data_IF_270949685524
#
_entry.id   IF_270949685524
#
_cell.length_a   1.000
_cell.length_b   1.000
_cell.length_c   1.000
_cell.angle_alpha   90.00
_cell.angle_beta   90.00
_cell.angle_gamma   90.00
#
_symmetry.space_group_name_H-M   'P 1'
#
loop_
_entity.id
_entity.type
_entity.pdbx_description
1 polymer ?
#
# COMPACT_ATOMS: atom_id res chain seq x y z
N UNK A 1 -7.55 10.71 12.82
CA UNK A 1 -6.85 11.02 13.84
C UNK A 1 -5.87 11.86 13.87
N UNK A 2 -5.31 12.16 12.70
CA UNK A 2 -4.07 12.93 12.70
C UNK A 2 -4.57 14.57 12.59
N UNK A 3 -5.66 14.89 12.48
CA UNK A 3 -6.48 16.24 12.67
C UNK A 3 -6.61 16.66 13.50
N UNK A 4 -6.96 15.34 13.78
CA UNK A 4 -7.40 15.74 15.54
C UNK A 4 -6.50 15.77 16.59
N UNK A 5 -4.84 15.48 16.34
CA UNK A 5 -4.11 15.35 17.40
C UNK A 5 -2.72 16.17 16.65
N UNK A 6 -3.00 16.45 15.23
CA UNK A 6 -1.78 17.06 14.61
C UNK A 6 -2.29 17.92 13.53
N UNK A 7 -2.34 19.04 13.66
CA UNK A 7 -2.58 20.58 13.18
C UNK A 7 -1.99 20.64 11.41
N UNK A 8 -0.62 20.21 11.25
CA UNK A 8 0.26 20.75 10.54
C UNK A 8 1.54 19.59 11.04
N UNK A 9 2.10 19.11 9.58
CA UNK A 9 3.04 18.18 9.75
C UNK A 9 4.47 19.12 10.61
N UNK A 10 4.84 18.89 11.47
CA UNK A 10 6.55 20.02 12.49
C UNK A 10 7.25 20.48 11.08
N UNK A 11 7.40 21.75 11.37
CA UNK A 11 8.75 22.51 10.42
C UNK A 11 9.78 22.40 11.22
N UNK A 12 10.03 22.38 12.52
CA UNK A 12 11.38 22.78 13.22
C UNK A 12 12.68 21.66 12.68
N UNK A 13 12.54 21.38 11.41
CA UNK A 13 13.59 20.36 10.52
C UNK A 13 13.93 18.76 11.17
N UNK A 14 13.09 18.58 12.15
CA UNK A 14 13.08 17.62 12.78
C UNK A 14 12.07 16.03 11.72
N UNK A 15 11.57 16.23 10.60
CA UNK A 15 10.89 16.20 9.94
C UNK A 15 11.21 16.55 8.41
N UNK A 16 12.11 15.81 7.55
CA UNK A 16 12.32 15.55 6.46
C UNK A 16 12.05 15.18 5.10
N UNK A 17 11.25 15.87 4.60
CA UNK A 17 10.58 15.13 3.47
C UNK A 17 11.22 14.54 2.39
N UNK A 18 11.45 13.42 2.02
CA UNK A 18 12.31 12.93 1.37
C UNK A 18 12.05 12.34 -0.54
N UNK A 19 10.82 12.83 -0.42
CA UNK A 19 9.65 12.85 -1.50
C UNK A 19 9.23 11.29 -1.72
N UNK A 20 9.20 10.68 -3.36
CA UNK A 20 8.47 9.59 -3.38
C UNK A 20 9.59 8.39 -3.60
N UNK A 21 11.08 8.93 -3.20
CA UNK A 21 11.61 7.91 -3.40
C UNK A 21 12.14 6.92 -2.52
N UNK A 22 11.61 5.53 -2.10
CA UNK A 22 11.76 4.89 -0.97
C UNK A 22 13.16 4.63 -1.09
N UNK A 23 14.15 4.02 -2.16
CA UNK A 23 15.36 3.94 -1.80
C UNK A 23 16.35 4.88 -1.65
N UNK A 24 16.34 6.34 -1.67
CA UNK A 24 16.18 7.63 -1.22
C UNK A 24 16.40 7.18 0.85
N UNK A 25 15.07 7.13 1.12
CA UNK A 25 14.43 7.08 2.60
C UNK A 25 15.41 5.68 3.23
N UNK A 26 15.94 4.38 2.40
CA UNK A 26 16.66 3.45 2.87
C UNK A 26 17.72 3.88 2.85
N UNK A 27 18.49 4.72 2.26
CA UNK A 27 20.23 5.23 2.14
C UNK A 27 20.02 6.54 3.34
N UNK A 28 19.30 7.37 3.62
CA UNK A 28 18.81 7.96 4.50
C UNK A 28 19.01 7.28 6.28
N UNK A 29 17.90 6.32 5.83
CA UNK A 29 18.25 5.66 7.59
C UNK A 29 19.59 4.77 7.92
N UNK A 30 19.91 4.41 7.17
CA UNK A 30 21.29 3.71 6.90
C UNK A 30 22.61 4.56 7.62
N UNK A 31 22.34 5.67 6.87
CA UNK A 31 23.39 6.85 7.37
C UNK A 31 22.84 7.13 8.62
N UNK A 32 21.75 7.31 8.97
CA UNK A 32 21.33 7.73 10.67
C UNK A 32 20.55 6.56 11.65
N UNK A 33 21.16 6.30 11.94
CA UNK A 33 20.57 5.17 12.98
C UNK A 33 19.73 5.61 14.07
N UNK A 34 19.56 7.11 14.48
CA UNK A 34 18.82 7.49 15.48
C UNK A 34 17.28 8.10 14.39
N UNK A 35 17.25 7.85 13.18
CA UNK A 35 15.82 7.98 12.06
C UNK A 35 14.85 7.29 12.21
N UNK A 36 13.47 7.63 11.69
CA UNK A 36 12.58 6.59 11.54
C UNK A 36 12.07 7.26 10.05
N UNK A 37 12.28 5.87 9.36
CA UNK A 37 11.29 5.98 7.77
C UNK A 37 9.82 5.89 7.85
N UNK A 38 9.39 6.43 6.63
CA UNK A 38 7.79 5.86 6.17
C UNK A 38 8.06 5.84 4.78
N UNK A 39 8.06 4.46 4.52
CA UNK A 39 8.04 3.84 3.07
C UNK A 39 7.73 2.49 2.95
N UNK A 40 7.35 1.91 1.76
CA UNK A 40 6.95 0.80 1.06
C UNK A 40 7.23 -0.54 2.17
N UNK A 41 6.40 -1.63 2.50
CA UNK A 41 6.98 -2.25 3.10
C UNK A 41 8.11 -3.26 2.49
N UNK A 42 7.87 -3.35 0.71
CA UNK A 42 8.80 -4.23 0.19
C UNK A 42 10.30 -4.00 0.79
N UNK A 43 10.22 -2.49 0.19
CA UNK A 43 11.47 -2.00 0.74
C UNK A 43 12.01 -1.98 1.86
N UNK A 44 11.50 -2.55 3.09
CA UNK A 44 11.70 -3.19 4.00
C UNK A 44 12.28 -4.45 3.89
N UNK A 45 11.27 -5.60 3.41
CA UNK A 45 11.60 -6.61 3.09
C UNK A 45 12.97 -7.01 2.61
N UNK A 46 13.08 -5.83 1.29
CA UNK A 46 14.17 -6.21 0.59
C UNK A 46 15.87 -5.79 1.27
N UNK A 47 15.41 -4.80 2.45
CA UNK A 47 16.72 -4.30 2.76
C UNK A 47 16.83 -4.99 4.52
N UNK A 48 15.72 -6.02 4.69
CA UNK A 48 16.04 -6.45 6.36
C UNK A 48 17.06 -6.56 7.01
N UNK A 49 18.36 -6.70 6.36
CA UNK A 49 19.75 -7.07 6.28
C UNK A 49 20.20 -5.53 7.36
N UNK A 50 19.98 -4.89 6.81
CA UNK A 50 20.28 -3.10 7.19
C UNK A 50 19.35 -2.28 8.11
N UNK A 51 18.08 -2.36 8.07
CA UNK A 51 17.28 -2.11 8.44
C UNK A 51 16.24 -2.16 9.25
N UNK A 52 15.26 -2.32 10.17
CA UNK A 52 14.39 -3.15 11.08
C UNK A 52 13.22 -1.99 10.96
N UNK A 53 11.96 -2.95 10.72
CA UNK A 53 10.59 -1.89 10.66
C UNK A 53 10.52 -2.24 12.62
N UNK A 54 9.90 -0.99 12.64
CA UNK A 54 9.47 -0.38 14.16
C UNK A 54 7.94 -1.39 14.11
N UNK A 55 8.38 -1.59 15.68
CA UNK A 55 6.86 -2.28 16.40
C UNK A 55 5.72 -1.38 16.81
N UNK A 56 4.80 -1.56 16.54
CA UNK A 56 3.54 -0.35 16.80
C UNK A 56 2.89 -1.18 17.21
N UNK A 57 2.10 -0.39 18.77
CA UNK A 57 1.29 -1.59 19.56
C UNK A 57 1.65 -2.81 19.75
N UNK A 58 3.13 -3.20 19.67
CA UNK A 58 3.22 -4.74 19.91
C UNK A 58 3.31 -5.33 18.66
N UNK A 59 2.62 -4.80 17.53
CA UNK A 59 2.93 -5.80 16.39
C UNK A 59 3.90 -4.74 15.47
N UNK A 60 4.97 -5.98 15.11
CA UNK A 60 6.23 -5.98 14.20
C UNK A 60 5.19 -5.74 12.78
N UNK A 61 5.93 -5.38 11.75
CA UNK A 61 5.69 -5.37 10.38
C UNK A 61 6.31 -6.74 9.85
N UNK A 62 5.22 -7.48 9.47
CA UNK A 62 5.42 -8.73 8.73
C UNK A 62 4.58 -9.01 7.84
N UNK A 63 4.83 -9.49 6.05
CA UNK A 63 3.84 -9.68 5.33
C UNK A 63 2.28 -10.44 5.82
N UNK A 64 2.22 -11.46 6.91
CA UNK A 64 1.01 -11.91 7.47
C UNK A 64 0.30 -10.44 8.40
N UNK A 65 1.15 -9.47 9.68
CA UNK A 65 0.30 -9.06 10.01
C UNK A 65 -0.28 -7.63 9.12
N UNK A 66 0.30 -7.44 7.73
CA UNK A 66 0.02 -6.42 6.97
C UNK A 66 -0.98 -6.96 6.37
N UNK A 67 -1.12 -8.07 5.81
CA UNK A 67 -2.18 -8.43 5.19
C UNK A 67 -3.83 -8.81 5.82
N UNK A 68 -3.44 -9.15 7.22
CA UNK A 68 -4.91 -9.08 7.89
C UNK A 68 -4.93 -8.07 9.04
N UNK A 69 -4.34 -6.75 8.44
CA UNK A 69 -4.84 -5.41 8.96
C UNK A 69 -4.49 -5.05 10.58
N UNK A 70 -3.63 -6.45 11.01
CA UNK A 70 -3.13 -5.97 12.51
C UNK A 70 -1.98 -4.91 12.74
N UNK A 71 -1.15 -4.80 11.74
CA UNK A 71 -0.26 -4.02 11.71
C UNK A 71 -0.76 -1.97 11.93
N UNK A 72 -1.13 -1.42 12.24
CA UNK A 72 -2.57 -0.72 12.12
C UNK A 72 -1.76 0.84 11.44
N UNK A 73 -0.95 1.01 10.94
CA UNK A 73 -0.53 1.54 9.88
C UNK A 73 -0.26 1.24 8.56
N UNK A 74 -0.74 0.14 9.03
CA UNK A 74 -1.09 -0.30 7.00
C UNK A 74 -1.87 0.28 6.52
N UNK A 75 -2.19 0.34 5.28
CA UNK A 75 -3.18 0.72 4.40
C UNK A 75 -3.21 0.26 3.11
N UNK A 76 -4.66 -0.09 2.55
CA UNK A 76 -4.55 -0.86 1.27
C UNK A 76 -4.46 0.24 0.39
N UNK A 77 -3.68 -0.31 -1.12
CA UNK A 77 -3.69 0.82 -2.15
C UNK A 77 -5.00 0.84 -3.26
N UNK A 78 -5.44 1.90 -3.31
CA UNK A 78 -6.54 1.86 -4.19
C UNK A 78 -6.14 2.21 -5.69
N UNK A 79 -7.25 1.67 -6.48
CA UNK A 79 -6.83 2.19 -7.86
C UNK A 79 -8.03 2.66 -8.39
N UNK A 80 -8.20 3.84 -8.82
CA UNK A 80 -9.89 4.77 -9.07
C UNK A 80 -10.13 4.96 -10.53
N UNK A 81 -10.73 4.08 -10.93
CA UNK A 81 -11.33 4.02 -12.92
C UNK A 81 -12.62 4.77 -13.04
N UNK A 82 -12.54 5.55 -13.59
CA UNK A 82 -13.58 6.33 -14.00
C UNK A 82 -14.58 5.58 -14.66
N UNK A 83 -15.80 5.26 -14.56
CA UNK A 83 -16.64 4.47 -15.05
C UNK A 83 -17.25 4.99 -16.42
N UNK A 84 -17.10 6.17 -16.89
CA UNK A 84 -17.67 6.70 -17.77
C UNK A 84 -16.23 6.64 -19.48
N UNK A 85 -15.31 5.74 -18.66
CA UNK A 85 -14.38 5.71 -19.77
C UNK A 85 -13.91 4.55 -20.20
N UNK A 86 -14.59 3.43 -19.09
CA UNK A 86 -14.85 1.57 -19.86
C UNK A 86 -15.75 1.86 -21.16
N UNK A 87 -14.93 0.86 -21.80
CA UNK A 87 -14.98 1.37 -23.04
C UNK A 87 -15.17 2.26 -24.13
N UNK A 88 -14.62 3.08 -23.86
CA UNK A 88 -14.11 4.28 -24.41
C UNK A 88 -12.69 4.50 -24.35
N UNK A 89 -12.18 4.09 -23.44
CA UNK A 89 -10.44 4.52 -23.48
C UNK A 89 -10.28 3.23 -23.70
N UNK A 90 -9.34 2.86 -24.64
CA UNK A 90 -9.21 1.19 -25.50
C UNK A 90 -8.01 0.56 -24.12
N UNK A 91 -8.54 -0.66 -23.76
CA UNK A 91 -7.65 -0.99 -22.63
C UNK A 91 -7.62 -0.80 -21.43
N UNK A 92 -8.31 -0.41 -20.85
CA UNK A 92 -9.41 0.12 -19.71
C UNK A 92 -9.60 -1.21 -18.91
N UNK A 93 -10.69 -1.46 -19.58
CA UNK A 93 -11.51 -2.69 -19.17
C UNK A 93 -11.00 -3.81 -18.86
N UNK A 94 -9.45 -4.34 -20.03
CA UNK A 94 -8.59 -5.33 -20.15
C UNK A 94 -7.70 -5.23 -18.82
N UNK A 95 -7.15 -3.78 -18.83
CA UNK A 95 -6.31 -3.54 -17.58
C UNK A 95 -6.87 -3.49 -16.38
N UNK A 96 -7.99 -3.10 -16.42
CA UNK A 96 -8.34 -3.40 -14.67
C UNK A 96 -8.79 -4.78 -14.29
N UNK A 97 -9.20 -5.86 -15.41
CA UNK A 97 -9.45 -7.10 -15.20
C UNK A 97 -8.17 -8.36 -14.95
N UNK A 98 -7.13 -7.35 -15.29
CA UNK A 98 -5.64 -8.27 -15.48
C UNK A 98 -5.17 -7.83 -14.71
N UNK A 99 -5.22 -6.39 -13.91
CA UNK A 99 -4.66 -6.07 -12.42
C UNK A 99 -5.32 -7.10 -11.32
N UNK A 100 -6.41 -6.98 -11.28
CA UNK A 100 -7.32 -8.03 -10.25
C UNK A 100 -7.41 -9.38 -10.44
N UNK A 101 -6.59 -9.82 -11.69
CA UNK A 101 -6.61 -11.14 -12.18
C UNK A 101 -5.69 -12.13 -10.62
N UNK A 102 -6.07 -13.65 -10.82
CA UNK A 102 -4.65 -14.53 -9.71
C UNK A 102 -3.68 -14.98 -10.02
N UNK A 103 -3.45 -14.74 -11.61
CA UNK A 103 -2.06 -13.72 -11.81
C UNK A 103 -1.48 -12.83 -11.51
N UNK A 104 -2.02 -11.10 -11.39
CA UNK A 104 -1.51 -10.48 -11.28
C UNK A 104 -1.72 -10.29 -9.31
N UNK A 105 -2.64 -10.48 -8.45
CA UNK A 105 -2.92 -10.30 -7.49
C UNK A 105 -2.95 -11.52 -6.44
N UNK A 106 -3.01 -12.79 -7.01
CA UNK A 106 -3.15 -13.81 -6.28
C UNK A 106 -2.09 -14.11 -5.67
N UNK A 107 -2.17 -15.42 -4.47
CA UNK A 107 -0.89 -16.06 -3.93
C UNK A 107 0.14 -15.85 -4.03
N UNK A 108 0.94 -16.37 -5.81
CA UNK A 108 1.83 -16.47 -6.39
C UNK A 108 1.51 -15.26 -7.37
N UNK A 109 0.70 -14.05 -7.55
CA UNK A 109 0.97 -13.53 -8.08
C UNK A 109 1.88 -12.64 -8.40
N UNK A 110 2.39 -12.25 -9.67
CA UNK A 110 3.73 -11.67 -10.09
C UNK A 110 3.89 -9.68 -9.41
N UNK A 111 2.32 -9.42 -8.80
CA UNK A 111 2.28 -8.09 -8.21
C UNK A 111 2.87 -8.51 -6.84
N UNK A 112 3.07 -9.51 -6.36
CA UNK A 112 3.43 -9.75 -4.72
C UNK A 112 5.05 -10.08 -5.17
N UNK A 113 5.96 -10.47 -6.12
CA UNK A 113 6.93 -10.29 -6.49
C UNK A 113 7.48 -8.99 -6.47
N UNK A 114 6.41 -8.07 -6.89
CA UNK A 114 6.83 -6.46 -6.72
C UNK A 114 7.09 -5.69 -5.44
N UNK A 115 6.78 -6.50 -4.17
CA UNK A 115 6.17 -6.24 -3.03
C UNK A 115 4.92 -5.64 -2.62
N UNK A 116 4.05 -5.91 -4.04
CA UNK A 116 2.68 -5.70 -2.96
C UNK A 116 2.09 -6.94 -1.92
N UNK A 117 1.41 -6.10 -0.99
CA UNK A 117 0.95 -7.08 0.21
C UNK A 117 -0.50 -7.77 -0.40
N UNK A 118 -0.58 -8.47 -0.47
CA UNK A 118 -2.13 -9.28 -1.53
C UNK A 118 -3.20 -9.23 0.00
N UNK A 119 -3.93 -8.96 -1.05
CA UNK A 119 -5.35 -9.08 0.24
C UNK A 119 -6.03 -10.05 0.30
N UNK A 120 -6.69 -10.83 1.78
CA UNK A 120 -7.18 -11.59 1.86
C UNK A 120 -8.13 -12.55 0.64
N UNK A 121 -8.45 -13.76 0.35
CA UNK A 121 -8.87 -14.62 -0.41
C UNK A 121 -10.73 -14.07 -0.62
N UNK A 122 -11.18 -13.56 0.52
CA UNK A 122 -12.49 -13.23 0.35
C UNK A 122 -12.88 -11.95 -0.25
N UNK A 123 -11.81 -10.83 0.17
CA UNK A 123 -11.72 -9.63 -0.18
C UNK A 123 -10.84 -9.38 -1.71
N UNK A 124 -10.12 -10.36 -2.12
CA UNK A 124 -10.22 -10.59 -3.02
C UNK A 124 -10.76 -10.87 -4.63
N UNK A 125 -11.93 -11.55 -3.80
CA UNK A 125 -12.89 -11.96 -4.65
C UNK A 125 -13.43 -11.04 -4.47
N UNK A 126 -14.25 -10.24 -3.34
CA UNK A 126 -14.92 -9.20 -3.66
C UNK A 126 -14.60 -7.78 -4.76
N UNK A 127 -13.19 -7.84 -4.82
CA UNK A 127 -12.76 -6.95 -5.32
C UNK A 127 -13.01 -7.17 -7.24
N UNK A 128 -12.87 -8.39 -7.64
CA UNK A 128 -12.78 -8.97 -8.31
C UNK A 128 -14.11 -8.49 -9.12
N UNK A 129 -15.50 -9.35 -8.48
CA UNK A 129 -16.61 -9.03 -8.36
C UNK A 129 -17.41 -7.45 -8.73
N UNK A 130 -16.62 -6.76 -7.85
CA UNK A 130 -16.70 -5.04 -8.12
C UNK A 130 -16.26 -4.74 -9.46
N UNK A 131 -14.98 -5.33 -9.90
CA UNK A 131 -14.88 -4.68 -11.55
C UNK A 131 -15.16 -5.46 -12.30
N UNK A 132 -15.64 -6.36 -12.02
CA UNK A 132 -16.28 -7.18 -13.24
C UNK A 132 -17.80 -7.03 -13.51
N UNK A 133 -18.48 -6.51 -12.06
CA UNK A 133 -19.58 -5.76 -12.54
C UNK A 133 -19.70 -4.26 -13.00
N UNK A 134 -18.65 -3.58 -12.74
CA UNK A 134 -18.49 -2.17 -12.84
C UNK A 134 -19.01 -1.59 -12.01
N UNK A 135 -18.82 -1.76 -10.39
CA UNK A 135 -19.25 -1.43 -9.63
C UNK A 135 -19.19 -0.13 -9.37
N UNK A 136 -20.08 1.02 -9.13
CA UNK A 136 -19.81 2.26 -8.73
C UNK A 136 -19.41 2.34 -7.10
N UNK A 137 -17.99 2.66 -6.86
CA UNK A 137 -18.19 3.48 -5.58
C UNK A 137 -18.78 4.44 -4.56
N UNK A 138 -19.23 3.69 -3.61
CA UNK A 138 -20.36 4.87 -2.46
C UNK A 138 -19.39 5.91 -2.41
N UNK A 139 -19.55 6.80 -1.74
CA UNK A 139 -18.80 7.86 -1.00
C UNK A 139 -18.46 7.45 0.78
N UNK A 140 -19.39 6.71 1.12
CA UNK A 140 -19.03 6.38 2.48
C UNK A 140 -18.24 5.24 2.67
N UNK A 141 -17.96 4.96 1.35
CA UNK A 141 -16.43 3.85 0.94
C UNK A 141 -14.95 4.37 0.58
N UNK A 142 -15.06 5.86 1.01
CA UNK A 142 -14.06 6.79 0.58
C UNK A 142 -13.93 7.12 2.14
N UNK A 143 -14.15 6.29 3.00
CA UNK A 143 -13.16 6.98 4.42
C UNK A 143 -13.22 6.39 5.42
#
# INVERSE_FOLDING_TARGET
>A
AFEKVWKSIREDGAYVEAGENDNLIVQKLQANKDAFGIFGFSFLEENASTIKGAEIDGTVPSYEAVAAGEYKVSRPLFIYAKKAHVGVVPGMAEFMAEYTSDAALGEDGYLGEKGLVTLPADELKAVKDAVAGQAAMKTDELS
#
